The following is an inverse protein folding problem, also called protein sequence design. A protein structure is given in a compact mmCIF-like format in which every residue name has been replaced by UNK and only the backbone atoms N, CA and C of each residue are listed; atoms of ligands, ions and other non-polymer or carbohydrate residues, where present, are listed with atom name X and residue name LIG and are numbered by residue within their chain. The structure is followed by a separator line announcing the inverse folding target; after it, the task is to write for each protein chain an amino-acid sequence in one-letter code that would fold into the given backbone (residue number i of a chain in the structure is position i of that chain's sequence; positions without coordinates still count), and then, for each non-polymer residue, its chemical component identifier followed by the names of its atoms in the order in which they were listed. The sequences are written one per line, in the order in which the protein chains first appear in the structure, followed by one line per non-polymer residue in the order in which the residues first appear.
data_IF_524364769017
#
_entry.id   IF_524364769017
#
_cell.length_a   1.000
_cell.length_b   1.000
_cell.length_c   1.000
_cell.angle_alpha   90.00
_cell.angle_beta   90.00
_cell.angle_gamma   90.00
#
_symmetry.space_group_name_H-M   'P 1'
#
loop_
_entity.id
_entity.type
_entity.pdbx_description
1 polymer ?
#
# COMPACT_ATOMS: atom_id res chain seq x y z
N UNK A 1 2.51 -0.82 -10.78
CA UNK A 1 2.97 -1.12 -9.99
C UNK A 1 3.33 0.65 -9.53
N UNK A 2 2.34 1.55 -8.82
CA UNK A 2 2.64 2.89 -8.79
C UNK A 2 2.94 2.94 -6.94
N UNK A 3 3.49 3.33 -6.25
CA UNK A 3 3.60 3.29 -5.07
C UNK A 3 2.35 4.57 -4.59
N UNK A 4 1.53 4.29 -3.81
CA UNK A 4 0.63 4.96 -3.27
C UNK A 4 0.75 5.75 -1.61
N UNK A 5 2.27 6.13 -2.11
CA UNK A 5 2.82 7.12 -0.39
C UNK A 5 2.83 6.14 1.24
N UNK A 6 2.21 4.68 0.93
CA UNK A 6 1.99 4.13 2.20
C UNK A 6 2.90 3.09 2.23
N UNK A 7 3.74 2.86 3.47
CA UNK A 7 4.11 1.79 4.10
C UNK A 7 3.02 1.47 5.14
N UNK A 8 2.87 -0.39 5.33
CA UNK A 8 2.38 -1.68 5.55
C UNK A 8 3.44 -1.98 6.27
N UNK A 9 4.64 -1.30 6.97
CA UNK A 9 4.97 -2.49 8.47
C UNK A 9 4.33 -2.32 9.51
N UNK A 10 3.30 -1.48 10.09
CA UNK A 10 3.38 -1.20 11.20
C UNK A 10 1.48 -1.42 11.02
N UNK A 11 1.12 -0.67 9.89
CA UNK A 11 -0.68 -0.46 10.03
C UNK A 11 -0.45 -0.81 8.72
N UNK A 12 -2.15 -1.86 8.36
CA UNK A 12 -2.54 -2.03 6.95
C UNK A 12 -2.72 -0.62 6.04
N UNK A 13 -2.13 -0.41 4.73
CA UNK A 13 -2.43 0.14 3.33
C UNK A 13 -3.88 1.18 3.59
N UNK A 14 -3.99 2.39 4.14
CA UNK A 14 -5.48 3.16 4.49
C UNK A 14 -6.01 2.97 3.23
N UNK A 15 -5.33 3.36 2.30
CA UNK A 15 -5.40 3.74 0.50
C UNK A 15 -5.89 1.86 -0.08
N UNK A 16 -6.14 0.63 0.84
CA UNK A 16 -6.56 -0.82 0.24
C UNK A 16 -7.93 -0.29 0.14
N UNK A 17 -8.37 0.90 0.66
CA UNK A 17 -9.91 0.82 -0.50
C UNK A 17 -10.09 1.08 -1.95
N UNK A 18 -9.04 2.01 -2.10
CA UNK A 18 -8.69 2.22 -3.42
C UNK A 18 -7.78 1.25 -4.59
N UNK A 19 -7.82 -0.02 -3.82
CA UNK A 19 -7.07 -1.23 -4.50
C UNK A 19 -5.62 -1.15 -4.43
N UNK A 20 -4.96 -0.15 -3.66
CA UNK A 20 -3.83 -0.07 -3.12
C UNK A 20 -3.55 -1.65 -2.34
N UNK A 21 -1.92 -2.25 -3.01
CA UNK A 21 -2.17 -3.35 -1.73
C UNK A 21 -0.38 -3.90 -1.69
N UNK A 22 -0.04 -3.78 0.23
CA UNK A 22 1.19 -4.11 0.72
C UNK A 22 1.97 -5.21 -0.24
N UNK A 23 3.37 -4.29 -0.39
CA UNK A 23 4.41 -5.47 -1.14
C UNK A 23 5.25 -5.03 -0.99
N UNK A 24 6.45 -5.86 -0.24
CA UNK A 24 7.31 -5.44 0.20
C UNK A 24 7.70 -3.87 1.20
N UNK A 25 6.75 -4.26 2.18
CA UNK A 25 6.39 -3.17 3.35
C UNK A 25 5.98 -2.19 2.53
N UNK A 26 5.78 -1.78 1.39
CA UNK A 26 5.17 -0.68 0.86
C UNK A 26 3.93 -0.90 0.63
N UNK A 27 2.71 0.43 0.02
CA UNK A 27 1.57 -0.02 -0.62
C UNK A 27 1.89 0.42 -1.95
N UNK A 28 1.48 -0.60 -2.62
CA UNK A 28 1.58 -0.18 -4.64
C UNK A 28 0.10 -0.30 -4.96
N UNK A 29 -0.36 0.75 -5.65
CA UNK A 29 -1.12 0.53 -6.71
C UNK A 29 -1.21 -0.79 -8.32
N UNK A 30 -1.46 -1.41 -8.49
CA UNK A 30 -1.20 -2.12 -9.71
C UNK A 30 -1.30 -0.93 -10.93
#
# INVERSE_FOLDING_TARGET
KIPCGESCVWIPCVTSIFNCKCENKVCYHD
#
